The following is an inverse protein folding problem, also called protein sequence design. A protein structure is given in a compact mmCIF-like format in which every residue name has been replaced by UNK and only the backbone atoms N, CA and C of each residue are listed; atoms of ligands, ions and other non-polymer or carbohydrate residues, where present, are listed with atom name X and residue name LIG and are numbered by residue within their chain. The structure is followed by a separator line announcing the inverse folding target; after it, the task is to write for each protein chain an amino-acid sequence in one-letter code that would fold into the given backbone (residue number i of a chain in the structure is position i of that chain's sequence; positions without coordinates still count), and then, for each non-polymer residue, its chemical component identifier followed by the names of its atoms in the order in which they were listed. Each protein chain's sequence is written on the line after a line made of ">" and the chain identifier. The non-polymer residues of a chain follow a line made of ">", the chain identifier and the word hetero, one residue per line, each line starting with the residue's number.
data_IF_241783086646
#
_entry.id   IF_241783086646
#
_cell.length_a   1.000
_cell.length_b   1.000
_cell.length_c   1.000
_cell.angle_alpha   90.00
_cell.angle_beta   90.00
_cell.angle_gamma   90.00
#
_symmetry.space_group_name_H-M   'P 1'
#
loop_
_entity.id
_entity.type
_entity.pdbx_description
1 polymer ?
#
# COMPACT_ATOMS: atom_id res chain seq x y z
N UNK A 1 6.13 -16.64 1.69
CA UNK A 1 5.08 -16.40 1.19
C UNK A 1 5.05 -14.99 1.05
N UNK A 2 4.06 -14.16 0.64
CA UNK A 2 4.32 -12.50 0.22
C UNK A 2 3.15 -12.20 1.40
N UNK A 3 4.17 -10.92 1.85
CA UNK A 3 3.21 -10.28 3.19
C UNK A 3 2.15 -9.19 2.33
N UNK A 4 1.34 -9.63 3.36
CA UNK A 4 -0.02 -9.10 2.89
C UNK A 4 -0.30 -7.37 3.85
N UNK A 5 -0.91 -6.31 3.22
CA UNK A 5 -1.55 -5.19 3.99
C UNK A 5 -2.60 -4.19 3.27
N UNK A 6 -2.95 -3.84 4.25
CA UNK A 6 -4.26 -2.59 3.80
C UNK A 6 -3.84 -1.69 4.50
N UNK A 7 -4.03 -0.81 3.30
CA UNK A 7 -4.10 0.70 3.44
C UNK A 7 -5.29 1.36 3.42
N UNK A 8 -5.84 2.02 4.45
CA UNK A 8 -6.72 3.16 4.15
C UNK A 8 -6.18 4.56 3.84
N UNK A 9 -7.30 5.10 3.30
CA UNK A 9 -6.98 6.70 3.01
C UNK A 9 -5.77 6.87 1.81
N UNK A 10 -6.03 5.81 0.75
CA UNK A 10 -4.76 5.54 -0.15
C UNK A 10 -4.63 6.25 -1.15
N UNK A 11 -5.74 7.26 -1.56
CA UNK A 11 -6.08 8.00 -2.13
C UNK A 11 -5.09 9.24 -2.69
N UNK A 12 -4.35 10.02 -1.64
CA UNK A 12 -3.15 10.73 -2.17
C UNK A 12 -2.55 10.51 -0.93
N UNK A 13 -1.41 11.82 -1.16
CA UNK A 13 -0.29 12.19 -0.10
C UNK A 13 0.40 11.24 0.60
N UNK A 14 0.16 10.80 1.98
CA UNK A 14 1.39 9.83 2.64
C UNK A 14 0.55 8.41 2.51
N UNK A 15 -0.59 8.09 2.51
CA UNK A 15 -1.30 6.80 2.34
C UNK A 15 -0.98 6.24 0.52
N UNK A 16 -0.54 7.18 0.12
CA UNK A 16 -0.36 6.98 -1.95
C UNK A 16 0.85 6.34 -1.69
N UNK A 17 1.84 7.24 -0.98
CA UNK A 17 3.50 6.82 -1.08
C UNK A 17 3.53 5.74 -0.63
N UNK A 18 3.07 5.15 0.64
CA UNK A 18 3.28 4.39 1.59
C UNK A 18 2.71 3.32 0.67
N UNK A 19 1.14 2.68 -0.08
CA UNK A 19 0.99 1.67 -1.21
C UNK A 19 2.16 1.18 -2.11
N UNK A 20 2.65 2.39 -2.80
CA UNK A 20 3.89 2.47 -4.09
C UNK A 20 5.07 1.83 -2.93
N UNK A 21 5.81 2.31 -2.40
CA UNK A 21 6.65 2.09 -1.38
C UNK A 21 6.48 0.13 -1.12
N UNK A 22 5.64 -0.42 -0.51
CA UNK A 22 5.59 -1.35 -0.16
C UNK A 22 5.17 -2.50 -1.48
N UNK A 23 4.30 -2.01 -2.51
CA UNK A 23 4.33 -2.70 -3.60
C UNK A 23 5.72 -2.78 -4.39
N UNK A 24 6.44 -1.89 -4.25
CA UNK A 24 7.77 -1.71 -4.97
C UNK A 24 8.91 -2.76 -4.18
N UNK A 25 8.08 -3.22 -3.00
CA UNK A 25 8.43 -4.32 -1.88
C UNK A 25 8.22 -5.70 -2.44
N UNK A 26 7.46 -5.78 -3.21
CA UNK A 26 6.85 -7.18 -3.23
C UNK A 26 5.76 -7.46 -3.08
N UNK A 27 5.32 -6.71 -1.67
CA UNK A 27 3.89 -6.80 -1.05
C UNK A 27 2.53 -7.02 -1.52
N UNK A 28 2.22 -7.59 -1.24
CA UNK A 28 0.77 -7.36 -1.78
C UNK A 28 -0.09 -6.52 -1.32
N UNK A 29 -0.39 -5.58 -1.52
CA UNK A 29 -1.15 -3.76 -1.21
C UNK A 29 -2.62 -4.11 -1.32
N UNK A 30 -3.46 -4.44 -0.67
CA UNK A 30 -4.78 -3.77 -0.74
C UNK A 30 -4.88 -2.24 -0.21
N UNK A 31 -5.24 -1.36 -1.25
CA UNK A 31 -5.18 0.51 -0.87
C UNK A 31 -6.89 0.49 -1.22
N UNK A 32 -7.70 1.38 -0.12
CA UNK A 32 -9.22 1.93 -0.33
C UNK A 32 -8.81 3.24 -0.02
N UNK A 33 -9.82 4.04 -0.32
CA UNK A 33 -9.85 5.79 0.29
C UNK A 33 -10.29 5.45 1.61
#
# INVERSE_FOLDING_TARGET
>A
MTKTIVITEASSGIGEATAKFFAKKGWQVAATM
#
